data_IF_371972894652
#
_entry.id   IF_371972894652
#
_cell.length_a   1.000
_cell.length_b   1.000
_cell.length_c   1.000
_cell.angle_alpha   90.00
_cell.angle_beta   90.00
_cell.angle_gamma   90.00
#
_symmetry.space_group_name_H-M   'P 1'
#
loop_
_entity.id
_entity.type
_entity.pdbx_description
1 polymer ?
#
# COMPACT_ATOMS: atom_id res chain seq x y z
N UNK A 1 -21.79 -8.54 15.57
CA UNK A 1 -20.64 -9.22 14.56
C UNK A 1 -19.28 -8.65 15.15
N UNK A 2 -18.82 -9.78 15.73
CA UNK A 2 -17.06 -9.67 15.70
C UNK A 2 -16.37 -9.13 15.08
N UNK A 3 -15.98 -7.79 15.28
CA UNK A 3 -14.99 -7.07 14.79
C UNK A 3 -13.93 -7.29 14.56
N UNK A 4 -13.57 -8.25 13.30
CA UNK A 4 -12.16 -9.05 12.63
C UNK A 4 -11.45 -7.41 13.17
N UNK A 5 -10.22 -7.60 13.93
CA UNK A 5 -8.99 -6.75 13.56
C UNK A 5 -8.39 -7.01 12.22
N UNK A 6 -8.68 -6.47 11.58
CA UNK A 6 -8.02 -5.90 10.28
C UNK A 6 -7.03 -5.65 10.25
N UNK A 7 -6.00 -5.72 9.54
CA UNK A 7 -4.64 -5.52 9.64
C UNK A 7 -4.15 -5.31 7.88
N UNK A 8 -3.24 -4.27 7.72
CA UNK A 8 -2.74 -3.84 6.52
C UNK A 8 -1.28 -4.76 5.89
N UNK A 9 -1.57 -5.69 4.77
CA UNK A 9 -0.22 -5.81 4.44
C UNK A 9 0.78 -5.41 3.15
N UNK A 10 1.80 -4.96 3.54
CA UNK A 10 2.88 -4.67 2.79
C UNK A 10 3.51 -5.37 1.93
N UNK A 11 3.47 -5.49 0.76
CA UNK A 11 4.23 -6.15 0.00
C UNK A 11 4.96 -5.55 -1.05
N UNK A 12 6.30 -6.11 -1.53
CA UNK A 12 6.97 -5.89 -2.81
C UNK A 12 7.55 -6.83 -3.38
N UNK A 13 8.40 -6.55 -4.68
CA UNK A 13 9.36 -7.19 -5.67
C UNK A 13 10.36 -7.72 -5.21
N UNK A 14 10.82 -6.97 -4.69
CA UNK A 14 12.53 -7.47 -4.04
C UNK A 14 12.48 -6.80 -2.80
N UNK A 15 13.90 -7.00 -2.18
CA UNK A 15 14.80 -6.22 -0.92
C UNK A 15 14.77 -4.42 -1.07
N UNK A 16 15.20 -4.51 -2.57
CA UNK A 16 15.31 -3.18 -3.05
C UNK A 16 14.54 -2.14 -2.80
N UNK A 17 13.19 -2.23 -3.34
CA UNK A 17 11.88 -1.49 -2.97
C UNK A 17 11.74 -1.49 -1.64
N UNK A 18 12.41 -1.92 -0.23
CA UNK A 18 12.12 -2.04 1.01
C UNK A 18 12.19 -0.31 1.41
N UNK A 19 13.51 0.11 0.90
CA UNK A 19 14.00 1.48 0.78
C UNK A 19 12.93 2.69 0.44
N UNK A 20 11.99 2.64 -0.34
CA UNK A 20 10.50 3.75 0.12
C UNK A 20 9.57 3.00 0.50
N UNK A 21 9.22 1.47 0.40
CA UNK A 21 8.31 1.06 1.79
C UNK A 21 8.03 0.78 3.12
N UNK A 22 9.77 1.08 3.18
CA UNK A 22 9.38 1.23 4.86
C UNK A 22 9.01 1.89 5.33
N UNK A 23 8.63 3.81 4.41
CA UNK A 23 7.88 4.69 4.98
C UNK A 23 6.69 4.43 5.19
N UNK A 24 5.69 3.72 4.44
CA UNK A 24 4.81 2.75 4.32
C UNK A 24 4.37 2.50 5.85
N UNK A 25 5.69 1.62 6.23
CA UNK A 25 5.22 0.53 7.47
C UNK A 25 5.47 1.74 8.64
N UNK A 26 6.60 2.80 7.95
CA UNK A 26 6.77 3.76 9.70
C UNK A 26 5.15 4.77 9.79
N UNK A 27 4.26 5.27 8.31
CA UNK A 27 2.82 5.88 9.17
C UNK A 27 2.09 5.04 9.52
N UNK A 28 2.26 3.39 9.18
CA UNK A 28 0.86 2.73 9.81
C UNK A 28 1.27 2.80 11.38
N UNK A 29 2.88 2.44 11.50
CA UNK A 29 3.06 2.73 12.93
C UNK A 29 2.50 3.50 13.55
N UNK A 30 2.74 4.90 13.13
CA UNK A 30 2.51 5.71 13.73
C UNK A 30 1.20 5.87 14.16
N UNK A 31 -0.07 5.40 13.29
CA UNK A 31 -1.63 5.59 13.16
C UNK A 31 -1.80 4.36 13.73
N UNK A 32 -0.72 3.72 14.65
CA UNK A 32 -1.38 2.16 15.11
C UNK A 32 -2.24 1.14 14.26
N UNK A 33 -2.14 1.16 13.26
CA UNK A 33 -2.75 -0.12 12.53
C UNK A 33 -1.79 -1.05 12.55
N UNK A 34 -2.30 -2.24 13.11
CA UNK A 34 -1.62 -3.79 12.69
C UNK A 34 -1.61 -3.80 11.27
N UNK A 35 -0.18 -4.45 11.34
CA UNK A 35 0.52 -4.83 9.62
C UNK A 35 1.37 -5.69 10.13
N UNK A 36 1.76 -6.23 8.53
CA UNK A 36 2.99 -6.99 8.28
C UNK A 36 3.54 -6.53 7.10
N UNK A 37 4.65 -7.01 7.09
CA UNK A 37 6.01 -7.20 5.43
C UNK A 37 6.11 -7.91 5.38
N UNK A 38 5.76 -8.32 3.78
CA UNK A 38 7.05 -9.73 2.88
C UNK A 38 6.85 -8.64 1.61
N UNK A 39 8.27 -9.93 1.52
CA UNK A 39 8.54 -9.76 -0.13
C UNK A 39 8.03 -10.71 -0.95
N UNK A 40 7.26 -10.59 -1.88
CA UNK A 40 6.70 -11.34 -2.74
C UNK A 40 6.81 -11.11 -4.42
N UNK A 41 7.97 -11.69 -5.19
CA UNK A 41 7.83 -11.29 -6.50
C UNK A 41 7.24 -11.92 -7.57
N UNK A 42 5.91 -10.91 -7.81
CA UNK A 42 5.31 -11.52 -9.25
C UNK A 42 6.10 -12.53 -10.15
N UNK A 43 7.26 -12.24 -10.62
CA UNK A 43 8.23 -12.95 -11.14
C UNK A 43 8.88 -14.06 -11.63
N UNK A 44 9.42 -14.08 -10.09
CA UNK A 44 10.45 -14.91 -9.10
C UNK A 44 9.86 -15.76 -8.49
N UNK A 45 8.81 -15.70 -7.63
CA UNK A 45 7.86 -16.52 -6.62
C UNK A 45 6.00 -16.01 -7.05
N UNK A 46 6.24 -16.93 -8.53
CA UNK A 46 4.50 -16.94 -8.90
C UNK A 46 3.57 -17.35 -7.46
N UNK A 47 3.56 -18.87 -7.27
CA UNK A 47 2.90 -19.40 -6.78
C UNK A 47 3.29 -18.79 -5.14
N UNK A 48 4.11 -17.91 -4.69
CA UNK A 48 4.25 -17.55 -3.87
C UNK A 48 3.25 -16.73 -3.42
N UNK A 49 2.86 -15.72 -4.40
CA UNK A 49 2.68 -14.41 -4.61
C UNK A 49 0.87 -15.05 -4.83
N UNK A 50 0.13 -16.44 -5.55
CA UNK A 50 -0.91 -17.07 -5.96
C UNK A 50 -1.17 -17.41 -4.36
N UNK A 51 -0.74 -18.02 -3.91
CA UNK A 51 -0.98 -18.13 -1.99
C UNK A 51 -1.00 -16.81 -1.64
N UNK A 52 -0.38 -15.90 -1.34
CA UNK A 52 -0.57 -15.12 -0.58
C UNK A 52 -1.92 -14.39 -1.22
N UNK A 53 -1.62 -13.93 -1.81
CA UNK A 53 -3.32 -13.60 -2.33
C UNK A 53 -4.31 -14.14 -1.98
N UNK A 54 -4.54 -15.45 -2.59
CA UNK A 54 -5.72 -16.51 -2.26
C UNK A 54 -6.17 -16.09 -0.62
N UNK A 55 -4.91 -16.55 0.25
CA UNK A 55 -5.09 -16.71 1.66
C UNK A 55 -5.34 -15.29 2.35
N UNK A 56 -5.34 -14.03 1.72
CA UNK A 56 -5.25 -12.90 2.01
C UNK A 56 -6.53 -12.56 3.21
N UNK A 57 -7.86 -12.70 2.95
CA UNK A 57 -8.88 -13.04 3.64
C UNK A 57 -9.17 -13.60 4.66
N UNK A 58 -8.33 -15.01 4.87
CA UNK A 58 -7.96 -15.58 6.16
C UNK A 58 -7.18 -15.10 6.77
N UNK A 59 -6.40 -14.60 6.54
CA UNK A 59 -5.07 -13.80 7.22
C UNK A 59 -5.68 -12.85 7.59
N UNK A 60 -7.03 -12.36 7.60
CA UNK A 60 -7.57 -11.36 8.11
C UNK A 60 -6.72 -9.83 7.53
N UNK A 61 -6.39 -9.90 6.43
CA UNK A 61 -5.75 -8.73 5.86
C UNK A 61 -6.90 -7.92 5.19
N UNK A 62 -6.65 -6.75 5.44
CA UNK A 62 -8.28 -5.63 5.14
C UNK A 62 -7.86 -4.52 3.78
N UNK A 63 -6.40 -4.30 3.32
CA UNK A 63 -5.68 -3.13 2.68
C UNK A 63 -4.83 -4.18 2.69
N UNK A 64 -4.52 -4.59 1.06
CA UNK A 64 -3.07 -4.55 0.82
C UNK A 64 -2.09 -3.26 0.07
N UNK A 65 -1.09 -3.05 0.28
CA UNK A 65 0.08 -1.95 -0.20
C UNK A 65 1.25 -2.51 -0.90
N UNK A 66 1.07 -2.71 -2.23
CA UNK A 66 2.01 -3.09 -3.38
C UNK A 66 2.85 -2.60 -4.14
N UNK A 67 4.23 -2.23 -3.35
CA UNK A 67 4.98 -1.90 -3.96
C UNK A 67 5.65 -2.60 -5.26
N UNK A 68 6.25 -2.07 -6.66
CA UNK A 68 6.96 -2.69 -7.67
C UNK A 68 7.16 -1.55 -8.33
N UNK A 69 8.15 -1.80 -9.02
CA UNK A 69 9.02 -1.16 -9.90
C UNK A 69 9.48 -1.54 -11.80
N UNK A 70 9.62 -1.16 -12.39
CA UNK A 70 9.70 -1.33 -13.80
C UNK A 70 8.82 -1.98 -14.52
N UNK A 71 8.54 -3.27 -14.45
CA UNK A 71 7.30 -4.19 -15.19
C UNK A 71 6.47 -4.43 -14.02
N UNK A 72 6.26 -3.22 -13.31
CA UNK A 72 5.56 -3.17 -12.12
C UNK A 72 4.22 -4.47 -11.99
N UNK A 73 4.32 -5.53 -12.25
CA UNK A 73 2.84 -6.04 -12.17
C UNK A 73 2.31 -6.56 -10.91
N UNK A 74 3.26 -6.70 -10.14
CA UNK A 74 2.66 -7.52 -8.66
C UNK A 74 1.82 -6.88 -8.47
N UNK A 75 1.21 -5.19 -7.86
CA UNK A 75 -0.01 -5.03 -8.01
C UNK A 75 -1.40 -5.49 -8.51
N UNK A 76 -0.89 -5.40 -9.52
CA UNK A 76 -2.11 -6.23 -10.50
C UNK A 76 -2.60 -7.33 -9.96
N UNK A 77 -1.04 -8.64 -10.46
CA UNK A 77 -1.34 -9.73 -10.45
C UNK A 77 -2.10 -9.73 -9.26
N UNK A 78 -1.78 -9.46 -7.86
CA UNK A 78 -2.49 -9.51 -7.09
C UNK A 78 -4.31 -9.29 -6.49
N UNK A 79 -4.29 -7.85 -7.36
CA UNK A 79 -5.82 -7.56 -7.53
C UNK A 79 -6.81 -8.31 -8.12
N UNK A 80 -5.94 -9.12 -9.19
CA UNK A 80 -6.72 -10.78 -10.08
C UNK A 80 -7.20 -11.60 -9.30
N UNK A 81 -6.48 -11.67 -7.96
CA UNK A 81 -6.37 -13.10 -7.03
C UNK A 81 -7.53 -12.65 -5.51
N UNK A 82 -7.64 -11.68 -5.68
CA UNK A 82 -8.20 -11.03 -3.93
C UNK A 82 -9.04 -10.07 -4.16
N UNK A 83 -10.24 -9.88 -3.46
CA UNK A 83 -11.37 -8.83 -3.39
C UNK A 83 -10.67 -7.83 -2.59
N UNK A 84 -9.67 -7.65 -1.45
CA UNK A 84 -9.14 -7.18 -1.37
C UNK A 84 -8.65 -5.95 -1.38
N UNK A 85 -8.77 -4.61 -1.41
CA UNK A 85 -8.28 -3.08 -1.98
C UNK A 85 -6.93 -3.15 -2.19
N UNK A 86 -6.57 -3.29 -3.27
CA UNK A 86 -5.10 -3.32 -3.56
C UNK A 86 -4.63 -1.99 -3.93
N UNK A 87 -3.59 -1.20 -3.24
CA UNK A 87 -2.95 0.38 -3.50
C UNK A 87 -1.87 -0.32 -3.81
N UNK A 88 -1.63 0.31 -5.35
CA UNK A 88 -0.30 0.03 -5.76
C UNK A 88 0.51 1.40 -6.03
N UNK A 89 1.99 1.07 -5.38
CA UNK A 89 2.72 1.86 -5.39
C UNK A 89 3.93 1.80 -6.12
N UNK A 90 3.75 2.55 -7.19
CA UNK A 90 5.05 2.67 -8.05
C UNK A 90 6.51 2.90 -7.19
N UNK A 91 7.17 2.21 -7.68
CA UNK A 91 8.43 2.13 -7.39
C UNK A 91 9.52 2.57 -8.61
N UNK A 92 10.42 4.22 -8.06
CA UNK A 92 11.30 4.86 -8.49
C UNK A 92 12.42 3.72 -9.81
N UNK A 93 12.07 3.59 -10.77
CA UNK A 93 12.98 3.28 -11.71
C UNK A 93 14.68 3.76 -12.03
N UNK A 94 15.93 2.89 -12.57
CA UNK A 94 17.05 3.95 -13.10
C UNK A 94 16.69 4.56 -14.30
N UNK A 95 16.29 4.11 -15.41
CA UNK A 95 15.80 4.22 -16.67
C UNK A 95 15.08 5.59 -16.56
N UNK A 96 13.79 5.22 -16.38
CA UNK A 96 12.53 5.75 -16.46
C UNK A 96 11.67 6.72 -15.33
N UNK A 97 12.86 6.86 -14.27
CA UNK A 97 12.18 6.93 -13.22
C UNK A 97 10.68 6.95 -12.33
N UNK A 98 9.97 6.14 -12.92
CA UNK A 98 8.97 5.23 -12.30
C UNK A 98 8.12 5.35 -13.29
N UNK A 99 8.36 6.56 -13.80
CA UNK A 99 7.13 6.23 -15.63
C UNK A 99 6.75 5.28 -15.73
N UNK A 100 7.64 4.12 -16.14
CA UNK A 100 7.58 2.85 -16.73
C UNK A 100 6.48 2.28 -15.72
N UNK A 101 7.07 2.28 -14.00
CA UNK A 101 6.29 1.50 -12.86
C UNK A 101 4.78 2.17 -12.92
N UNK A 102 4.65 3.40 -13.02
CA UNK A 102 3.13 3.75 -12.70
C UNK A 102 2.42 3.11 -14.01
N UNK A 103 2.71 3.49 -15.01
CA UNK A 103 2.25 2.81 -16.27
C UNK A 103 1.73 1.50 -16.12
N UNK A 104 2.77 0.74 -15.77
CA UNK A 104 2.17 -0.69 -15.45
C UNK A 104 1.07 -1.21 -14.57
N UNK A 105 1.19 -0.21 -13.26
CA UNK A 105 0.59 -0.40 -12.09
C UNK A 105 -0.98 0.29 -12.43
N UNK A 106 -1.45 1.65 -13.35
CA UNK A 106 -2.15 2.56 -13.79
C UNK A 106 -3.28 1.29 -14.49
N UNK A 107 -2.38 0.93 -15.51
CA UNK A 107 -3.05 0.88 -17.14
C UNK A 107 -4.33 -0.52 -16.57
N UNK A 108 -5.06 -0.12 -16.02
CA UNK A 108 -5.56 -2.14 -15.44
C UNK A 108 -7.10 -2.24 -16.16
N UNK A 109 -6.90 -3.70 -16.56
CA UNK A 109 -8.35 -4.09 -17.58
C UNK A 109 -9.49 -4.01 -16.51
N UNK A 110 -10.42 -3.17 -17.65
CA UNK A 110 -11.35 -3.47 -16.75
C UNK A 110 -12.19 -4.36 -16.05
N UNK A 111 -12.80 -4.68 -14.67
CA UNK A 111 -13.23 -5.30 -13.63
C UNK A 111 -12.31 -5.84 -12.54
N UNK A 112 -10.79 -5.05 -13.41
CA UNK A 112 -9.71 -5.77 -12.05
C UNK A 112 -9.03 -4.30 -11.49
N UNK A 113 -9.65 -3.57 -10.41
CA UNK A 113 -9.29 -2.19 -9.85
C UNK A 113 -7.59 -2.23 -9.36
N UNK A 114 -7.04 -1.42 -9.61
CA UNK A 114 -5.84 -1.29 -8.05
C UNK A 114 -5.73 0.26 -8.01
N UNK A 115 -5.73 0.57 -6.92
CA UNK A 115 -5.66 2.10 -6.62
C UNK A 115 -4.20 2.66 -6.58
N UNK A 116 -3.75 3.22 -7.68
CA UNK A 116 -2.63 3.78 -7.85
C UNK A 116 -1.97 4.70 -7.18
N UNK A 117 -1.15 5.09 -6.17
CA UNK A 117 -0.60 5.88 -5.85
C UNK A 117 0.11 6.95 -6.74
N UNK A 118 1.12 7.77 -5.84
CA UNK A 118 2.05 8.58 -6.42
C UNK A 118 3.76 8.02 -6.87
N UNK A 119 4.31 8.06 -7.38
CA UNK A 119 5.80 7.14 -7.69
C UNK A 119 6.67 7.77 -6.43
N UNK A 120 7.34 6.50 -5.65
CA UNK A 120 8.20 6.68 -5.14
C UNK A 120 8.00 7.06 -3.41
N UNK A 121 8.34 7.88 -2.50
CA UNK A 121 7.89 7.91 -1.17
C UNK A 121 6.79 8.63 -0.95
N UNK A 122 6.41 9.03 -2.02
CA UNK A 122 4.94 9.97 -1.11
C UNK A 122 3.80 9.38 -1.57
N UNK A 123 4.06 8.23 -2.55
CA UNK A 123 2.81 6.98 -3.15
C UNK A 123 3.44 6.09 -1.83
N UNK A 124 4.21 5.94 -1.18
CA UNK A 124 4.72 4.86 -0.47
C UNK A 124 3.34 5.42 1.17
N UNK A 125 3.88 6.72 1.25
CA UNK A 125 3.08 7.48 2.68
C UNK A 125 1.95 7.60 2.09
N UNK A 126 1.49 7.97 1.37
CA UNK A 126 -0.42 7.82 0.72
C UNK A 126 -0.80 6.52 0.83
N UNK A 127 -0.54 5.87 0.16
CA UNK A 127 -0.63 4.21 0.35
C UNK A 127 -1.06 4.06 1.83
N UNK A 128 -0.18 4.28 2.94
CA UNK A 128 -0.41 4.06 4.31
C UNK A 128 -2.03 4.63 4.90
N UNK A 129 -1.74 6.15 4.77
CA UNK A 129 -2.73 6.99 4.76
C UNK A 129 -3.92 6.67 4.53
N UNK A 130 -4.51 6.09 3.21
CA UNK A 130 -5.56 5.68 2.47
C UNK A 130 -5.79 4.07 2.48
N UNK A 131 -4.81 3.46 3.18
CA UNK A 131 -5.01 2.40 3.73
C UNK A 131 -5.52 2.35 5.57
N UNK A 132 -5.44 3.29 6.00
CA UNK A 132 -5.50 3.66 7.30
C UNK A 132 -6.71 4.32 7.09
N UNK A 133 -7.21 5.01 6.47
CA UNK A 133 -8.75 5.73 6.12
C UNK A 133 -9.78 4.52 5.84
N UNK A 134 -9.31 3.05 4.82
CA UNK A 134 -10.31 2.69 4.91
C UNK A 134 -10.21 1.33 6.44
N UNK A 135 -9.40 1.51 6.73
CA UNK A 135 -9.34 0.39 8.15
C UNK A 135 -9.89 0.95 8.98
N UNK A 136 -10.50 2.40 9.11
CA UNK A 136 -10.92 3.51 10.06
C UNK A 136 -12.50 3.59 9.57
N UNK A 137 -13.23 3.26 8.94
CA UNK A 137 -14.45 3.19 8.89
C UNK A 137 -15.05 1.45 9.27
N UNK A 138 -14.27 0.91 10.13
CA UNK A 138 -14.77 -0.17 10.80
C UNK A 138 -13.76 -0.40 12.55
N UNK A 139 -12.45 0.52 12.33
CA UNK A 139 -11.75 1.13 13.73
C UNK A 139 -11.93 2.30 13.73
N UNK A 140 -12.30 2.68 14.71
CA UNK A 140 -12.66 4.06 15.48
C UNK A 140 -11.56 4.51 16.13
N UNK A 141 -10.45 3.34 16.66
CA UNK A 141 -9.26 3.62 17.36
C UNK A 141 -7.98 4.18 15.68
N UNK A 142 -8.33 3.68 15.29
CA UNK A 142 -7.26 4.37 14.01
C UNK A 142 -8.35 5.54 13.33
N UNK A 143 -9.15 5.28 13.49
CA UNK A 143 -10.24 7.05 13.24
C UNK A 143 -9.44 7.79 13.70
N UNK A 144 -9.64 7.49 14.95
CA UNK A 144 -9.30 9.00 16.30
C UNK A 144 -7.63 9.19 15.59
N UNK A 145 -6.91 8.02 15.49
CA UNK A 145 -5.22 8.61 15.44
C UNK A 145 -5.49 9.47 14.07
N UNK A 146 -6.10 9.00 12.74
CA UNK A 146 -5.99 9.80 11.76
C UNK A 146 -6.51 11.26 11.85
N UNK A 147 -7.57 11.35 12.33
CA UNK A 147 -7.79 12.68 12.37
C UNK A 147 -7.02 13.33 13.03
N UNK A 148 -6.38 13.11 14.56
CA UNK A 148 -5.13 14.10 15.07
C UNK A 148 -3.94 13.90 14.52
N UNK A 149 -3.79 12.48 13.35
CA UNK A 149 -2.70 13.34 12.67
C UNK A 149 -2.86 13.84 11.26
N UNK A 150 -4.36 14.43 11.20
CA UNK A 150 -4.28 15.26 9.66
C UNK A 150 -4.17 16.60 10.23
N UNK A 151 -4.71 16.52 11.72
CA UNK A 151 -5.10 17.82 12.32
C UNK A 151 -3.64 18.58 12.52
N UNK A 152 -2.39 17.35 13.15
CA UNK A 152 -1.00 18.28 12.95
C UNK A 152 -0.46 18.29 11.73
N UNK A 153 -1.03 17.80 10.87
CA UNK A 153 -0.42 18.41 9.37
C UNK A 153 -0.90 19.56 9.01
N UNK A 154 -1.93 19.76 9.62
CA UNK A 154 -2.83 21.26 9.20
C UNK A 154 -1.99 22.55 10.11
N UNK A 155 -2.01 22.19 11.48
CA UNK A 155 -1.20 22.89 12.51
C UNK A 155 0.19 23.16 11.80
N UNK A 156 0.75 22.13 10.97
CA UNK A 156 2.62 22.41 10.38
C UNK A 156 2.65 23.59 9.52
N UNK A 157 1.33 24.20 8.48
CA UNK A 157 1.68 24.39 7.52
C UNK A 157 2.02 26.30 8.26
N UNK A 158 3.41 26.71 7.59
CA UNK A 158 3.02 28.04 8.22
C UNK A 158 2.57 28.89 7.24
N UNK A 159 1.91 30.49 7.77
CA UNK A 159 1.53 31.49 7.06
C UNK A 159 2.07 32.15 6.15
N UNK A 160 3.30 32.36 6.73
CA UNK A 160 3.87 33.16 6.05
C UNK A 160 5.43 32.28 5.86
N UNK A 161 5.68 32.76 4.37
CA UNK A 161 6.83 32.03 4.42
C UNK A 161 8.19 32.77 5.02
N UNK A 162 9.30 32.44 5.79
CA UNK A 162 10.47 32.65 5.83
C UNK A 162 11.98 33.27 5.43
#
# INVERSE_FOLDING_TARGET
MNKKNLKVSIVMGSQSDFKTMKLAKKILKKLKVPMETKIISAHRTPLRMYKYASDAEKNNIGVIIAGAGGSAHLPGMIAALTQIPVLGVPIESKKLKGLDSLLSISQMPKGIPVGTLAIGEDGAINAAILAASIISNSNPSVKSKLRSWRFSQTKSVKKNPK
#
